data_IF_175733420806
#
_entry.id   IF_175733420806
#
_cell.length_a   1.000
_cell.length_b   1.000
_cell.length_c   1.000
_cell.angle_alpha   90.00
_cell.angle_beta   90.00
_cell.angle_gamma   90.00
#
_symmetry.space_group_name_H-M   'P 1'
#
loop_
_entity.id
_entity.type
_entity.pdbx_description
1 polymer ?
#
# COMPACT_ATOMS: atom_id res chain seq x y z
N UNK A 1 10.09 27.72 1.82
CA UNK A 1 10.67 26.41 2.36
C UNK A 1 10.23 26.12 3.32
N UNK A 2 9.00 24.88 3.91
CA UNK A 2 8.13 25.04 4.57
C UNK A 2 8.35 23.26 4.33
N UNK A 3 8.54 22.03 5.52
CA UNK A 3 7.94 20.85 5.35
C UNK A 3 6.75 20.86 6.44
N UNK A 4 6.09 20.67 5.45
CA UNK A 4 4.03 21.07 5.98
C UNK A 4 4.67 19.77 6.58
N UNK A 5 4.93 18.60 6.50
CA UNK A 5 4.44 17.24 7.39
C UNK A 5 5.31 17.56 8.43
N UNK A 6 6.17 18.09 8.96
CA UNK A 6 6.90 18.12 10.39
C UNK A 6 6.27 18.41 11.23
N UNK A 7 5.75 17.83 12.32
CA UNK A 7 5.52 17.50 13.59
C UNK A 7 3.53 16.84 12.88
N UNK A 8 3.22 16.77 12.04
CA UNK A 8 2.17 16.14 11.45
C UNK A 8 1.69 15.01 12.05
N UNK A 9 0.63 14.62 12.51
CA UNK A 9 -0.43 13.26 12.89
C UNK A 9 -0.25 12.34 11.98
N UNK A 10 0.43 10.78 12.16
CA UNK A 10 0.07 10.14 11.85
C UNK A 10 -1.15 9.63 12.00
N UNK A 11 -2.37 9.05 10.93
CA UNK A 11 -3.35 8.86 11.17
C UNK A 11 -3.75 7.41 11.66
N UNK A 12 -3.18 6.21 11.18
CA UNK A 12 -3.14 4.62 11.58
C UNK A 12 -1.94 4.91 12.91
N UNK A 13 -2.52 3.76 13.55
CA UNK A 13 -1.77 3.27 14.94
C UNK A 13 -0.37 2.82 14.52
N UNK A 14 0.43 3.43 14.04
CA UNK A 14 1.59 3.27 14.18
C UNK A 14 2.72 3.41 15.66
N UNK A 15 3.42 2.15 15.42
CA UNK A 15 4.25 2.44 17.06
C UNK A 15 5.25 3.48 16.42
N UNK A 16 5.60 3.96 17.83
CA UNK A 16 6.12 5.63 17.63
C UNK A 16 6.10 6.08 15.95
N UNK A 17 4.83 6.77 15.97
CA UNK A 17 4.58 7.18 15.12
C UNK A 17 4.62 8.49 14.71
N UNK A 18 5.11 9.74 15.38
CA UNK A 18 5.73 10.57 15.88
C UNK A 18 7.10 10.55 15.29
N UNK A 19 7.88 9.66 15.44
CA UNK A 19 9.56 9.62 14.76
C UNK A 19 8.89 10.01 13.30
N UNK A 20 8.04 9.91 12.49
CA UNK A 20 7.79 9.64 11.05
C UNK A 20 7.83 11.43 10.67
N UNK A 21 7.26 11.87 11.64
CA UNK A 21 7.32 13.33 10.58
C UNK A 21 8.48 14.39 12.17
N UNK A 22 9.11 13.98 12.68
CA UNK A 22 9.93 14.72 14.15
C UNK A 22 11.08 15.54 13.48
N UNK A 23 10.74 15.38 12.17
CA UNK A 23 12.21 16.00 11.85
C UNK A 23 14.11 15.16 12.23
N UNK A 24 13.53 14.35 12.70
CA UNK A 24 15.20 13.35 13.00
C UNK A 24 15.43 12.37 12.52
N UNK A 25 16.11 12.95 11.32
CA UNK A 25 16.92 12.08 10.15
C UNK A 25 18.16 11.22 10.97
N UNK A 26 18.29 11.40 11.98
CA UNK A 26 19.65 11.13 12.44
C UNK A 26 19.78 10.04 13.63
N UNK A 27 20.32 8.77 14.30
CA UNK A 27 20.64 8.43 15.53
C UNK A 27 19.51 7.53 15.40
N UNK A 28 18.89 7.15 14.66
CA UNK A 28 17.86 5.63 14.42
C UNK A 28 18.97 4.77 14.57
N UNK A 29 18.09 3.57 15.39
CA UNK A 29 18.91 2.41 15.56
C UNK A 29 18.34 1.11 15.30
N UNK A 30 18.76 -0.26 15.27
CA UNK A 30 18.04 -1.30 15.03
C UNK A 30 16.27 -1.43 15.93
N UNK A 31 16.59 -0.50 16.58
CA UNK A 31 15.19 -0.60 17.79
C UNK A 31 14.69 0.56 17.95
N UNK A 32 14.83 1.53 17.76
CA UNK A 32 14.52 2.80 17.99
C UNK A 32 14.66 4.13 16.58
N UNK A 33 13.73 5.52 16.86
CA UNK A 33 13.91 5.96 15.67
C UNK A 33 13.55 6.02 14.30
N UNK A 34 12.42 5.40 14.65
CA UNK A 34 11.36 5.21 13.70
C UNK A 34 10.12 5.04 14.00
N UNK A 35 9.42 5.43 12.97
CA UNK A 35 8.14 4.50 13.04
C UNK A 35 7.72 3.39 12.56
N UNK A 36 7.10 2.40 13.13
CA UNK A 36 6.87 1.07 12.25
C UNK A 36 5.23 0.70 12.78
N UNK A 37 5.36 -0.35 12.02
CA UNK A 37 3.69 -1.31 11.62
C UNK A 37 3.88 -2.69 11.31
N UNK A 38 3.22 -3.65 11.28
CA UNK A 38 3.12 -5.10 10.78
C UNK A 38 2.60 -4.59 8.76
N UNK A 39 3.81 -4.78 7.81
CA UNK A 39 2.52 -5.01 6.51
C UNK A 39 1.98 -6.09 6.33
N UNK A 40 0.80 -5.75 5.26
CA UNK A 40 0.79 -4.36 4.65
C UNK A 40 -0.33 -3.13 5.62
N UNK A 41 -0.18 -2.35 5.27
CA UNK A 41 -0.76 -1.29 5.98
C UNK A 41 -0.32 0.40 5.26
N UNK A 42 -1.28 1.49 5.88
CA UNK A 42 -1.27 2.74 5.48
C UNK A 42 -0.14 3.58 6.25
N UNK A 43 0.87 3.98 6.20
CA UNK A 43 0.67 5.98 6.73
C UNK A 43 0.45 6.74 6.09
N UNK A 44 -0.65 7.42 6.91
CA UNK A 44 -1.08 8.84 5.76
C UNK A 44 -0.67 10.01 6.89
N UNK A 45 -0.46 10.88 6.64
CA UNK A 45 -0.01 12.01 7.15
C UNK A 45 -1.16 13.09 7.01
N UNK A 46 -2.03 13.35 7.75
CA UNK A 46 -2.99 14.64 7.50
C UNK A 46 -2.05 16.20 7.41
N UNK A 47 -1.77 16.61 6.20
CA UNK A 47 -1.44 18.33 7.07
C UNK A 47 -1.99 18.96 7.59
N UNK A 48 -3.52 18.90 7.51
CA UNK A 48 -4.64 19.97 8.01
C UNK A 48 -4.77 20.57 7.14
N UNK A 49 -4.70 21.08 5.85
CA UNK A 49 -4.54 22.13 5.20
C UNK A 49 -4.59 21.56 3.54
N UNK A 50 -4.91 21.92 2.68
CA UNK A 50 -4.80 21.54 1.61
C UNK A 50 -3.41 22.50 1.02
N UNK A 51 -2.29 21.84 0.65
CA UNK A 51 -0.93 22.32 0.22
C UNK A 51 -0.48 21.75 -1.38
N UNK A 52 0.11 22.76 -1.99
CA UNK A 52 0.77 22.90 -3.22
C UNK A 52 1.91 22.10 -3.20
N UNK A 53 2.16 20.91 -3.15
CA UNK A 53 3.23 20.10 -2.66
C UNK A 53 4.33 19.57 -3.99
N UNK A 54 5.16 20.23 -3.84
CA UNK A 54 6.15 20.31 -5.08
C UNK A 54 7.25 19.33 -4.94
N UNK A 55 7.39 19.07 -3.67
CA UNK A 55 8.53 17.58 -3.45
C UNK A 55 7.74 16.68 -2.11
N UNK A 56 7.30 15.68 -2.22
CA UNK A 56 7.32 14.55 -1.20
C UNK A 56 8.91 13.60 -1.18
N UNK A 57 9.24 13.57 0.16
CA UNK A 57 10.58 12.83 0.23
C UNK A 57 10.59 11.97 1.28
N UNK A 58 10.87 10.70 1.92
CA UNK A 58 10.97 10.18 2.57
C UNK A 58 12.27 8.86 3.12
N UNK A 59 12.19 8.99 4.41
CA UNK A 59 13.57 7.77 4.81
C UNK A 59 13.25 6.72 5.41
N UNK A 60 13.57 5.62 4.24
CA UNK A 60 13.51 4.26 4.73
C UNK A 60 14.25 3.70 5.44
N UNK A 61 14.49 2.96 6.44
CA UNK A 61 15.01 2.42 7.58
C UNK A 61 15.71 2.03 6.57
N UNK A 62 17.51 1.84 6.69
CA UNK A 62 18.77 1.49 6.21
C UNK A 62 19.92 1.57 6.64
N UNK A 63 19.93 1.71 8.29
CA UNK A 63 20.57 1.30 8.92
C UNK A 63 22.02 2.27 9.53
N UNK A 64 21.79 3.46 8.65
CA UNK A 64 22.78 4.60 8.41
C UNK A 64 22.49 5.40 9.45
N UNK A 65 21.87 5.81 9.77
CA UNK A 65 21.15 6.29 11.23
C UNK A 65 21.98 6.00 12.28
N UNK A 66 22.69 5.03 12.32
CA UNK A 66 24.01 4.70 13.57
C UNK A 66 25.31 5.22 13.81
N UNK A 67 25.80 6.13 14.96
CA UNK A 67 27.07 6.66 14.61
C UNK A 67 28.02 5.30 14.63
N UNK A 68 28.73 6.40 13.40
CA UNK A 68 29.86 5.42 12.73
C UNK A 68 29.41 4.09 12.06
N UNK A 69 28.06 4.28 11.25
CA UNK A 69 27.43 2.87 10.55
C UNK A 69 28.49 3.68 9.22
N UNK A 70 29.20 2.58 8.07
CA UNK A 70 29.31 2.68 7.12
C UNK A 70 29.17 1.50 6.02
N UNK A 71 27.99 1.25 6.98
CA UNK A 71 27.33 0.13 5.87
C UNK A 71 25.58 -0.15 6.11
N UNK A 72 25.20 0.48 4.37
CA UNK A 72 23.69 0.10 4.53
C UNK A 72 22.89 -1.37 4.77
N UNK A 73 22.19 -1.45 5.50
CA UNK A 73 21.43 -2.36 5.52
C UNK A 73 20.48 -2.99 4.20
N UNK A 74 20.79 -4.79 4.47
CA UNK A 74 20.40 -5.10 2.78
C UNK A 74 18.66 -5.38 2.20
N UNK A 75 18.15 -4.69 3.49
CA UNK A 75 16.81 -5.05 3.74
C UNK A 75 15.89 -3.93 2.38
N UNK A 76 15.27 -4.55 2.25
CA UNK A 76 14.06 -3.39 0.86
C UNK A 76 12.99 -3.44 1.17
N UNK A 77 12.31 -2.60 0.71
CA UNK A 77 10.90 -1.93 1.28
C UNK A 77 9.63 -2.30 -0.27
N UNK A 78 8.86 -2.65 -0.38
CA UNK A 78 7.54 -2.18 -1.06
C UNK A 78 6.70 -0.97 -0.92
N UNK A 79 6.13 -0.39 -1.17
CA UNK A 79 5.15 0.67 -1.05
C UNK A 79 4.54 1.55 -2.38
N UNK A 80 3.44 2.07 -1.92
CA UNK A 80 2.91 2.66 -3.17
C UNK A 80 3.07 4.49 -2.21
N UNK A 81 3.21 5.38 -3.24
CA UNK A 81 3.38 6.95 -3.04
C UNK A 81 1.82 7.60 -3.18
N UNK A 82 0.92 7.77 -2.72
CA UNK A 82 0.06 8.49 -2.74
C UNK A 82 -0.36 9.90 -2.06
N UNK A 83 -1.22 10.55 -2.68
CA UNK A 83 -1.83 11.55 -1.78
C UNK A 83 -3.42 12.08 -2.32
N UNK A 84 -4.22 13.09 -1.12
CA UNK A 84 -5.90 12.99 -1.77
C UNK A 84 -5.73 14.20 -0.65
N UNK A 85 -7.13 15.42 -1.13
CA UNK A 85 -7.36 16.33 -0.77
C UNK A 85 -8.43 15.95 0.12
N UNK A 86 -9.13 15.02 0.42
CA UNK A 86 -10.60 14.40 0.67
C UNK A 86 -10.43 13.62 1.34
N UNK A 87 -9.78 12.80 1.79
CA UNK A 87 -9.34 11.37 2.03
C UNK A 87 -10.00 10.03 1.59
N UNK A 88 -10.81 10.46 0.28
CA UNK A 88 -11.67 9.35 -0.57
C UNK A 88 -11.19 9.07 -1.66
N UNK A 89 -10.41 10.24 -2.12
CA UNK A 89 -10.15 10.14 -3.57
C UNK A 89 -8.46 10.33 -3.57
N UNK A 90 -7.65 8.67 -3.79
CA UNK A 90 -6.50 8.62 -3.98
C UNK A 90 -5.65 8.77 -4.73
N UNK A 91 -4.83 9.62 -5.50
CA UNK A 91 -3.60 9.72 -6.30
C UNK A 91 -2.92 9.33 -6.11
N UNK A 92 -2.54 8.17 -6.83
CA UNK A 92 -0.72 7.27 -6.77
C UNK A 92 -0.12 7.51 -7.84
N UNK A 93 1.11 8.48 -7.31
CA UNK A 93 2.24 9.01 -7.92
C UNK A 93 3.27 7.67 -8.49
N UNK A 94 3.19 7.00 -7.09
CA UNK A 94 4.30 6.02 -7.44
C UNK A 94 4.67 4.48 -6.80
N UNK A 95 4.48 3.84 -7.59
CA UNK A 95 4.50 1.94 -6.89
C UNK A 95 5.84 1.65 -7.31
N UNK A 96 6.82 0.81 -6.46
CA UNK A 96 7.59 0.08 -6.54
C UNK A 96 7.77 -1.16 -7.37
N UNK A 97 6.39 -1.36 -7.68
CA UNK A 97 5.88 -2.63 -8.07
C UNK A 97 6.94 -4.06 -7.69
N UNK A 98 7.71 -4.60 -8.52
CA UNK A 98 8.90 -5.68 -8.52
C UNK A 98 9.71 -5.78 -7.27
N UNK A 99 10.20 -4.14 -7.88
CA UNK A 99 11.24 -3.76 -7.14
C UNK A 99 11.40 -3.11 -5.62
N UNK A 100 12.30 -2.96 -5.04
CA UNK A 100 11.98 -2.16 -3.49
C UNK A 100 13.56 -1.77 -3.57
N UNK A 101 13.26 -0.39 -1.96
CA UNK A 101 14.00 0.68 -1.54
C UNK A 101 14.26 0.91 -0.62
N UNK A 102 15.24 1.00 0.04
CA UNK A 102 15.32 1.38 1.34
C UNK A 102 15.95 2.95 1.15
N UNK A 103 16.30 3.54 2.69
CA UNK A 103 16.99 5.03 2.20
C UNK A 103 16.36 5.77 2.15
N UNK A 104 16.92 7.58 1.40
CA UNK A 104 15.99 8.05 1.37
C UNK A 104 15.60 7.97 -0.27
N UNK A 105 14.14 8.54 -0.41
CA UNK A 105 13.64 8.43 -1.41
C UNK A 105 12.83 10.00 -1.68
N UNK A 106 13.15 10.45 -2.76
CA UNK A 106 12.47 11.59 -3.47
C UNK A 106 11.85 12.25 -4.49
N UNK A 107 10.37 12.34 -4.22
CA UNK A 107 9.56 12.67 -5.92
C UNK A 107 9.23 13.88 -6.01
N UNK A 108 9.97 14.80 -6.86
CA UNK A 108 9.42 16.38 -7.45
C UNK A 108 8.31 16.09 -8.12
N UNK A 109 7.22 16.76 -8.46
CA UNK A 109 5.78 17.19 -9.01
C UNK A 109 6.18 18.20 -9.81
N UNK A 110 5.97 18.06 -11.31
CA UNK A 110 5.84 18.76 -12.71
C UNK A 110 4.50 18.88 -13.35
N UNK A 111 3.43 19.53 -12.40
CA UNK A 111 3.73 20.46 -11.91
C UNK A 111 3.29 20.12 -10.53
N UNK A 112 3.56 20.87 -9.40
CA UNK A 112 3.06 20.75 -8.09
C UNK A 112 1.63 20.15 -7.91
N UNK A 113 1.36 19.09 -6.96
CA UNK A 113 0.78 18.75 -6.69
C UNK A 113 -0.43 19.26 -5.52
N UNK A 114 -1.70 19.25 -5.44
CA UNK A 114 -2.55 19.67 -4.50
C UNK A 114 -2.94 18.93 -3.46
N UNK A 115 -2.23 18.63 -2.32
CA UNK A 115 -2.95 17.46 -1.39
C UNK A 115 -3.27 17.94 0.25
N UNK A 116 -4.02 17.30 1.26
CA UNK A 116 -3.94 17.36 2.59
C UNK A 116 -3.21 16.53 3.20
N UNK A 117 -3.76 15.00 2.54
CA UNK A 117 -2.61 13.44 2.73
C UNK A 117 -2.12 13.45 2.19
N UNK A 118 -0.96 12.56 2.45
CA UNK A 118 0.32 12.18 2.11
C UNK A 118 0.07 10.52 2.90
N UNK A 119 0.04 9.90 1.69
CA UNK A 119 -0.25 8.37 2.06
C UNK A 119 1.53 7.74 1.47
N UNK A 120 1.72 6.92 2.43
CA UNK A 120 2.85 5.25 2.25
C UNK A 120 2.15 4.36 2.21
N UNK A 121 1.50 3.48 1.26
CA UNK A 121 1.16 2.63 1.44
C UNK A 121 2.33 0.96 1.47
N UNK A 122 2.40 0.78 2.50
CA UNK A 122 3.35 -0.05 3.05
C UNK A 122 3.11 -1.63 2.78
N UNK A 123 3.79 -1.81 1.80
CA UNK A 123 3.23 -3.00 1.10
C UNK A 123 3.73 -4.82 1.78
N UNK A 124 5.45 -3.97 1.68
CA UNK A 124 6.56 -5.45 2.13
C UNK A 124 7.79 -4.94 2.52
N UNK A 125 8.33 -5.73 3.37
CA UNK A 125 9.89 -5.89 3.65
C UNK A 125 10.24 -7.12 3.68
N UNK A 126 11.60 -7.31 2.87
CA UNK A 126 12.07 -7.96 2.91
C UNK A 126 13.14 -8.85 3.80
N UNK A 127 13.51 -8.13 4.96
CA UNK A 127 13.73 -8.89 6.37
C UNK A 127 13.08 -9.25 7.39
N UNK A 128 11.51 -8.61 7.42
CA UNK A 128 10.74 -9.49 8.49
C UNK A 128 9.22 -8.53 7.97
N UNK A 129 8.77 -8.86 9.51
CA UNK A 129 7.15 -8.80 8.95
C UNK A 129 6.75 -6.76 9.44
N UNK A 130 7.60 -5.95 10.04
CA UNK A 130 7.84 -5.12 9.93
C UNK A 130 7.95 -3.65 9.36
N UNK A 131 7.20 -2.67 8.47
CA UNK A 131 7.82 -1.66 7.68
C UNK A 131 8.32 -0.47 8.99
N UNK A 132 9.29 -0.21 8.22
CA UNK A 132 9.87 1.22 8.91
C UNK A 132 9.99 2.22 7.97
N UNK A 133 9.45 3.03 8.59
CA UNK A 133 9.73 4.91 7.99
C UNK A 133 10.22 5.94 9.46
N UNK A 134 11.73 6.50 9.06
CA UNK A 134 12.39 7.25 10.33
C UNK A 134 11.79 8.54 9.64
N UNK A 135 11.64 9.26 8.70
CA UNK A 135 11.43 10.39 8.37
C UNK A 135 10.35 10.90 6.91
N UNK A 136 9.26 11.22 6.94
CA UNK A 136 8.80 11.61 5.69
C UNK A 136 7.99 13.62 5.89
N UNK A 137 8.51 13.97 4.25
CA UNK A 137 8.48 15.23 4.56
C UNK A 137 7.91 15.45 3.21
N UNK A 138 7.17 16.74 3.36
CA UNK A 138 6.09 17.56 2.44
C UNK A 138 6.71 18.81 2.24
N UNK A 139 6.99 19.10 1.28
CA UNK A 139 7.17 20.24 0.63
C UNK A 139 6.75 21.26 -0.04
N UNK A 140 5.93 22.41 0.30
CA UNK A 140 5.19 23.17 -0.64
C UNK A 140 6.15 24.35 -0.99
N UNK A 141 7.20 24.00 -1.62
CA UNK A 141 8.46 24.38 -2.31
C UNK A 141 9.12 23.57 -2.56
N UNK A 142 10.09 24.31 -3.70
CA UNK A 142 11.38 23.20 -3.69
C UNK A 142 12.12 22.81 -2.53
N UNK A 143 12.46 21.26 -2.21
CA UNK A 143 12.54 21.17 -1.17
C UNK A 143 14.38 21.77 -0.57
N UNK A 144 14.91 21.89 0.46
CA UNK A 144 16.34 21.85 0.26
C UNK A 144 16.82 20.69 0.24
N UNK A 145 18.16 21.26 -0.31
CA UNK A 145 19.36 19.90 -0.66
C UNK A 145 19.87 19.31 0.10
N UNK A 146 19.47 17.77 0.06
CA UNK A 146 19.78 16.78 0.93
C UNK A 146 21.54 16.79 0.60
N UNK A 147 21.99 16.29 2.05
CA UNK A 147 23.47 16.20 2.28
C UNK A 147 23.44 14.41 2.24
N UNK A 148 22.56 13.64 2.81
CA UNK A 148 22.64 11.97 2.56
C UNK A 148 22.36 11.80 1.13
N UNK A 149 23.08 10.27 0.78
CA UNK A 149 22.56 10.03 -0.89
C UNK A 149 20.55 9.78 -0.85
N UNK A 150 20.22 9.94 -1.77
CA UNK A 150 19.20 9.66 -2.32
C UNK A 150 19.04 8.12 -2.94
N UNK A 151 18.19 7.40 -2.72
CA UNK A 151 18.74 6.12 -3.42
C UNK A 151 17.58 5.98 -4.78
N UNK A 152 16.69 6.89 -4.36
CA UNK A 152 15.19 7.01 -5.33
C UNK A 152 15.30 8.32 -5.78
N UNK A 153 15.29 8.55 -6.97
CA UNK A 153 14.80 9.81 -7.45
C UNK A 153 13.87 10.00 -8.61
N UNK A 154 12.34 10.31 -8.28
CA UNK A 154 11.80 10.25 -9.30
C UNK A 154 10.75 11.86 -9.89
N UNK A 155 10.95 12.13 -11.28
CA UNK A 155 9.76 13.43 -11.45
C UNK A 155 8.88 13.00 -11.99
N UNK A 156 7.58 13.25 -10.69
CA UNK A 156 6.35 12.93 -11.43
C UNK A 156 5.70 13.90 -11.98
N UNK A 157 5.20 13.71 -13.31
CA UNK A 157 4.57 14.54 -14.55
C UNK A 157 2.80 14.09 -14.64
N UNK A 158 2.45 15.27 -14.53
CA UNK A 158 0.81 14.92 -14.48
C UNK A 158 -0.01 14.03 -16.19
N UNK A 159 1.01 14.01 -17.10
CA UNK A 159 0.21 13.64 -18.32
C UNK A 159 0.20 12.41 -18.65
N UNK A 160 1.13 11.58 -18.24
CA UNK A 160 1.37 10.50 -18.89
C UNK A 160 1.58 9.15 -17.61
N UNK A 161 1.62 9.37 -16.39
CA UNK A 161 2.02 8.05 -15.59
C UNK A 161 1.40 7.84 -14.35
N UNK A 162 -0.05 8.65 -14.36
CA UNK A 162 -0.82 8.76 -13.02
C UNK A 162 -2.47 8.81 -13.14
N UNK A 163 -2.85 8.51 -14.12
CA UNK A 163 -4.47 8.16 -13.57
C UNK A 163 -5.22 7.31 -12.96
N UNK A 164 -4.64 7.10 -12.03
CA UNK A 164 -4.81 5.92 -10.92
C UNK A 164 -5.22 6.76 -9.84
N UNK A 165 -6.74 6.82 -9.92
CA UNK A 165 -7.67 7.07 -9.02
C UNK A 165 -7.99 5.81 -7.96
N UNK A 166 -7.11 5.30 -6.85
CA UNK A 166 -7.88 4.87 -5.94
C UNK A 166 -8.90 5.60 -4.89
N UNK A 167 -10.78 4.44 -5.16
CA UNK A 167 -11.31 4.99 -4.43
C UNK A 167 -11.51 4.18 -3.12
N UNK A 168 -11.39 5.03 -2.14
CA UNK A 168 -12.18 4.44 -0.65
C UNK A 168 -10.95 4.90 0.50
N UNK A 169 -11.46 4.47 1.33
CA UNK A 169 -10.40 4.12 2.75
C UNK A 169 -9.76 2.99 2.46
N UNK A 170 -8.40 2.64 1.50
CA UNK A 170 -7.99 1.97 1.70
C UNK A 170 -7.35 1.71 2.77
N UNK A 171 -7.59 0.87 4.16
CA UNK A 171 -7.01 0.39 4.78
C UNK A 171 -6.52 -1.21 4.42
N UNK A 172 -6.10 -1.90 4.50
CA UNK A 172 -5.66 -3.22 3.41
C UNK A 172 -6.32 -4.30 3.90
N UNK A 173 -7.40 -5.20 3.33
CA UNK A 173 -8.29 -5.74 3.88
C UNK A 173 -7.89 -6.69 4.30
N UNK A 174 -6.58 -7.38 3.83
CA UNK A 174 -6.24 -8.04 4.85
C UNK A 174 -5.41 -7.57 6.84
N UNK A 175 -5.44 -6.07 6.38
CA UNK A 175 -5.14 -5.87 7.98
C UNK A 175 -6.26 -5.91 8.74
N UNK A 176 -7.20 -4.97 8.22
CA UNK A 176 -8.67 -5.41 9.08
C UNK A 176 -8.87 -6.33 9.44
N UNK A 177 -8.82 -7.86 8.75
CA UNK A 177 -9.34 -8.84 9.08
C UNK A 177 -8.43 -9.35 10.18
N UNK A 178 -6.70 -9.26 10.13
CA UNK A 178 -5.75 -9.73 10.91
C UNK A 178 -6.16 -8.65 12.12
N UNK A 179 -7.00 -7.85 12.45
CA UNK A 179 -6.99 -7.25 13.38
C UNK A 179 -7.80 -7.62 14.36
N UNK A 180 -9.22 -7.87 13.58
CA UNK A 180 -10.18 -9.08 13.44
C UNK A 180 -10.01 -10.15 14.41
N UNK A 181 -8.76 -10.90 14.01
CA UNK A 181 -8.31 -12.18 14.21
C UNK A 181 -7.66 -12.17 15.48
N UNK A 182 -7.08 -11.03 15.81
CA UNK A 182 -6.32 -10.60 17.07
C UNK A 182 -7.16 -10.37 17.92
N UNK A 183 -8.16 -9.69 18.12
CA UNK A 183 -9.30 -8.93 18.95
C UNK A 183 -10.15 -10.36 19.54
N UNK A 184 -10.09 -11.65 18.09
CA UNK A 184 -10.92 -12.72 18.92
C UNK A 184 -10.16 -13.80 19.49
N UNK A 185 -8.73 -13.96 18.73
CA UNK A 185 -7.45 -14.71 19.86
C UNK A 185 -7.23 -14.25 20.84
N UNK A 186 -7.65 -12.50 20.93
CA UNK A 186 -7.62 -12.20 22.45
C UNK A 186 -8.42 -12.45 23.42
N UNK A 187 -9.80 -12.29 23.15
CA UNK A 187 -11.24 -12.94 23.70
C UNK A 187 -11.13 -14.13 24.09
N UNK A 188 -11.01 -15.01 23.27
CA UNK A 188 -10.79 -16.44 23.36
C UNK A 188 -10.04 -16.69 24.37
N UNK A 189 -8.46 -16.31 24.32
CA UNK A 189 -7.83 -16.39 25.88
C UNK A 189 -8.44 -15.99 27.16
N UNK A 190 -9.06 -14.64 27.23
CA UNK A 190 -9.06 -14.25 28.25
C UNK A 190 -10.47 -15.03 28.59
N UNK A 191 -11.36 -15.75 27.92
CA UNK A 191 -12.41 -16.48 28.38
C UNK A 191 -13.09 -17.97 27.98
N UNK A 192 -11.70 -18.72 28.24
CA UNK A 192 -11.79 -20.18 27.88
C UNK A 192 -12.57 -20.83 28.21
N UNK A 193 -14.19 -20.38 28.81
CA UNK A 193 -15.18 -21.19 29.10
C UNK A 193 -16.06 -20.98 28.25
N UNK A 194 -15.88 -20.23 27.63
CA UNK A 194 -17.28 -19.28 26.49
C UNK A 194 -17.18 -20.46 25.12
N UNK A 195 -16.40 -20.96 24.53
CA UNK A 195 -16.12 -21.66 23.25
C UNK A 195 -15.10 -22.38 23.42
N UNK A 196 -15.33 -24.17 23.34
CA UNK A 196 -15.14 -25.53 23.31
C UNK A 196 -13.80 -25.54 22.18
N UNK A 197 -12.56 -24.90 22.84
CA UNK A 197 -11.25 -24.72 22.70
C UNK A 197 -10.54 -25.02 21.35
N UNK A 198 -11.23 -25.47 20.09
CA UNK A 198 -11.16 -25.92 18.44
C UNK A 198 -11.30 -25.37 17.29
N UNK A 199 -12.60 -25.43 17.06
CA UNK A 199 -13.59 -25.24 15.93
C UNK A 199 -12.90 -23.58 15.73
N UNK A 200 -13.05 -22.47 16.47
CA UNK A 200 -13.00 -20.99 16.63
C UNK A 200 -11.78 -20.64 16.19
N UNK A 201 -10.73 -21.37 16.73
CA UNK A 201 -9.44 -21.15 16.48
C UNK A 201 -9.11 -21.38 15.20
N UNK A 202 -9.31 -22.65 14.38
CA UNK A 202 -9.42 -22.98 13.57
C UNK A 202 -10.12 -22.55 12.65
N UNK A 203 -11.38 -22.14 12.84
CA UNK A 203 -12.06 -21.12 11.41
C UNK A 203 -10.74 -19.49 11.68
N UNK A 204 -10.65 -19.12 12.80
CA UNK A 204 -9.81 -18.09 12.60
C UNK A 204 -8.21 -18.00 12.16
N UNK A 205 -7.61 -18.91 12.15
CA UNK A 205 -6.94 -19.43 11.28
C UNK A 205 -6.93 -19.77 9.65
N UNK A 206 -7.49 -20.37 9.54
CA UNK A 206 -8.39 -20.20 8.19
C UNK A 206 -8.58 -19.04 7.80
N UNK A 207 -9.01 -18.90 7.84
CA UNK A 207 -9.64 -17.21 7.51
C UNK A 207 -8.20 -16.54 7.59
N UNK A 208 -7.36 -16.39 8.41
CA UNK A 208 -5.53 -15.88 8.06
C UNK A 208 -5.46 -16.40 6.68
N UNK A 209 -5.13 -17.97 6.47
CA UNK A 209 -4.91 -18.41 5.40
C UNK A 209 -5.50 -17.99 4.40
N UNK A 210 -6.78 -17.74 4.35
CA UNK A 210 -7.78 -17.06 3.06
C UNK A 210 -7.37 -16.08 2.51
N UNK A 211 -7.16 -14.98 4.18
CA UNK A 211 -6.78 -13.42 3.72
C UNK A 211 -5.36 -13.34 3.08
N UNK A 212 -4.36 -14.30 3.56
CA UNK A 212 -2.73 -14.37 3.10
C UNK A 212 -3.28 -14.87 1.21
N UNK A 213 -3.94 -15.57 1.13
CA UNK A 213 -4.44 -15.90 -0.35
C UNK A 213 -4.87 -14.68 -1.16
N UNK A 214 -5.74 -13.61 -0.37
CA UNK A 214 -6.17 -12.75 -0.85
C UNK A 214 -5.60 -11.55 -1.04
N UNK A 215 -4.04 -11.37 -0.10
CA UNK A 215 -3.17 -10.77 -0.70
C UNK A 215 -2.06 -10.89 -1.29
N UNK A 216 -2.27 -12.57 -1.65
CA UNK A 216 -1.81 -13.24 -3.09
C UNK A 216 -2.35 -12.57 -4.31
N UNK A 217 -3.64 -12.37 -4.32
CA UNK A 217 -4.38 -12.04 -5.38
C UNK A 217 -4.37 -10.69 -5.56
N UNK A 218 -3.99 -9.70 -4.31
CA UNK A 218 -3.82 -8.19 -4.69
C UNK A 218 -2.59 -7.98 -5.23
N UNK A 219 -1.59 -8.71 -4.97
CA UNK A 219 -0.10 -8.81 -5.42
C UNK A 219 -0.37 -9.37 -7.13
N UNK A 220 -1.07 -10.25 -6.91
CA UNK A 220 -1.34 -11.02 -8.46
C UNK A 220 -2.23 -9.58 -9.63
N UNK A 221 -3.31 -9.15 -9.01
CA UNK A 221 -3.56 -8.08 -9.97
C UNK A 221 -3.19 -6.96 -10.11
N UNK A 222 -1.98 -6.33 -9.07
CA UNK A 222 -1.17 -5.30 -9.11
C UNK A 222 -0.18 -5.74 -10.13
N UNK A 223 0.29 -7.34 -10.29
CA UNK A 223 1.07 -7.73 -11.39
C UNK A 223 0.55 -7.90 -12.58
N UNK A 224 -0.43 -8.26 -12.82
CA UNK A 224 -1.57 -8.81 -13.88
C UNK A 224 -1.33 -7.11 -14.68
N UNK A 225 -1.93 -6.01 -13.36
CA UNK A 225 -1.78 -4.57 -13.97
C UNK A 225 -0.87 -4.00 -14.37
N UNK A 226 0.80 -4.26 -13.75
CA UNK A 226 1.57 -4.33 -14.13
C UNK A 226 2.18 -4.65 -15.35
N UNK A 227 1.94 -5.92 -15.50
CA UNK A 227 2.41 -6.70 -17.41
C UNK A 227 2.10 -6.54 -18.38
N UNK A 228 0.78 -6.92 -17.90
CA UNK A 228 -0.84 -6.47 -19.17
C UNK A 228 -1.29 -5.41 -19.25
N UNK A 229 -2.48 -4.86 -17.90
CA UNK A 229 -3.08 -3.64 -18.43
C UNK A 229 -2.22 -2.29 -18.69
N UNK A 230 -1.17 -1.93 -17.96
CA UNK A 230 -0.14 -0.86 -18.41
C UNK A 230 0.45 -1.01 -19.99
N UNK A 231 1.11 -1.91 -20.15
CA UNK A 231 1.50 -1.75 -21.56
C UNK A 231 0.25 -1.76 -22.90
N UNK A 232 -0.56 -2.36 -22.68
CA UNK A 232 -2.05 -2.45 -23.28
C UNK A 232 -2.48 -1.18 -23.47
N UNK A 233 -3.18 -0.33 -22.32
CA UNK A 233 -3.19 1.01 -22.23
C UNK A 233 -2.47 1.83 -22.88
N UNK A 234 -1.03 1.24 -22.51
CA UNK A 234 0.09 2.65 -23.27
C UNK A 234 -0.14 2.49 -24.57
N UNK A 235 -0.13 1.15 -25.63
CA UNK A 235 -0.74 0.46 -26.31
C UNK A 235 -1.47 1.07 -27.47
N UNK A 236 -2.50 1.21 -26.86
CA UNK A 236 -3.96 2.06 -26.88
C UNK A 236 -4.33 3.51 -27.18
N UNK A 237 -3.50 3.99 -26.28
CA UNK A 237 -3.10 5.02 -26.66
C UNK A 237 -2.32 5.65 -27.40
N UNK A 238 -1.40 5.31 -27.81
CA UNK A 238 -0.80 5.36 -29.52
C UNK A 238 -1.74 5.06 -30.43
N UNK A 239 -2.40 4.10 -30.61
CA UNK A 239 -3.53 4.09 -31.17
C UNK A 239 -4.43 4.77 -31.27
N UNK A 240 -5.36 5.31 -30.14
CA UNK A 240 -6.12 5.97 -30.20
C UNK A 240 -5.57 7.61 -30.55
N UNK A 241 -4.36 7.78 -30.56
CA UNK A 241 -3.74 8.97 -31.21
C UNK A 241 -3.74 8.85 -32.37
N UNK A 242 -3.79 7.79 -33.42
CA UNK A 242 -3.75 7.59 -34.72
C UNK A 242 -5.41 7.73 -35.49
N UNK A 243 -6.16 7.91 -34.66
CA UNK A 243 -7.36 7.91 -34.68
C UNK A 243 -8.31 6.63 -35.37
N UNK A 244 -8.27 5.16 -34.91
CA UNK A 244 -8.25 4.13 -35.36
C UNK A 244 -9.82 2.91 -34.54
N UNK A 245 -9.35 3.43 -33.15
CA UNK A 245 -10.73 3.17 -32.12
C UNK A 245 -10.80 3.96 -31.18
N UNK A 246 -12.02 3.51 -30.29
CA UNK A 246 -12.39 4.22 -29.48
C UNK A 246 -12.11 3.69 -27.71
N UNK A 247 -10.99 3.98 -27.45
CA UNK A 247 -10.52 3.69 -25.41
C UNK A 247 -11.80 3.44 -24.74
N UNK A 248 -13.01 4.05 -24.59
CA UNK A 248 -14.06 3.44 -23.68
C UNK A 248 -14.43 2.17 -24.11
N UNK A 249 -14.64 2.14 -25.86
CA UNK A 249 -15.50 0.82 -26.26
C UNK A 249 -14.83 -0.33 -25.66
N UNK A 250 -13.33 -0.48 -25.98
CA UNK A 250 -12.47 -1.63 -25.70
C UNK A 250 -12.62 -1.98 -24.09
N UNK A 251 -12.08 -0.78 -23.61
CA UNK A 251 -12.44 -0.95 -21.81
C UNK A 251 -13.61 -1.84 -21.04
N UNK A 252 -14.66 -1.35 -21.90
CA UNK A 252 -16.00 -1.71 -21.49
C UNK A 252 -16.03 -3.62 -21.78
N UNK A 253 -15.53 -3.32 -22.81
CA UNK A 253 -15.51 -4.95 -23.42
C UNK A 253 -14.17 -5.51 -22.89
N UNK A 254 -13.05 -5.67 -22.32
CA UNK A 254 -12.53 -6.35 -21.49
C UNK A 254 -12.94 -6.38 -19.64
N UNK A 255 -13.62 -4.97 -19.43
CA UNK A 255 -14.93 -5.45 -18.10
C UNK A 255 -15.68 -6.11 -18.31
N UNK A 256 -16.19 -6.44 -19.62
CA UNK A 256 -17.09 -7.31 -19.69
C UNK A 256 -17.06 -8.79 -19.78
N UNK A 257 -16.11 -9.17 -20.04
CA UNK A 257 -15.27 -10.22 -20.21
C UNK A 257 -14.58 -10.46 -18.88
N UNK A 258 -14.35 -9.51 -17.78
CA UNK A 258 -14.01 -10.18 -16.61
C UNK A 258 -14.87 -10.61 -15.60
N UNK A 259 -16.25 -9.97 -16.01
CA UNK A 259 -17.55 -10.00 -15.17
C UNK A 259 -18.16 -11.26 -15.50
N UNK A 260 -17.87 -11.28 -16.88
CA UNK A 260 -18.23 -12.96 -17.77
C UNK A 260 -17.50 -14.03 -16.68
N UNK A 261 -16.26 -14.31 -16.89
CA UNK A 261 -15.75 -15.07 -16.46
C UNK A 261 -15.76 -15.27 -14.71
N UNK A 262 -15.84 -14.05 -13.59
CA UNK A 262 -16.02 -13.93 -12.04
C UNK A 262 -17.80 -14.59 -12.13
N UNK A 263 -18.67 -14.44 -13.14
CA UNK A 263 -20.27 -14.89 -13.01
C UNK A 263 -19.76 -16.62 -13.45
N UNK A 264 -18.86 -17.04 -14.49
CA UNK A 264 -18.39 -18.50 -14.44
C UNK A 264 -18.01 -19.20 -13.05
N UNK A 265 -17.20 -18.60 -12.99
CA UNK A 265 -16.05 -18.78 -11.91
C UNK A 265 -17.49 -18.89 -10.36
N UNK A 266 -18.51 -17.67 -10.17
CA UNK A 266 -19.38 -18.22 -9.00
C UNK A 266 -20.34 -18.90 -9.43
N UNK A 267 -20.51 -19.08 -10.34
CA UNK A 267 -21.50 -20.34 -11.07
C UNK A 267 -20.81 -21.61 -10.72
N UNK A 268 -20.32 -21.99 -11.45
CA UNK A 268 -19.36 -23.25 -10.88
C UNK A 268 -18.98 -23.74 -9.62
N UNK A 269 -18.84 -22.26 -8.47
CA UNK A 269 -18.52 -22.62 -7.59
C UNK A 269 -19.96 -23.35 -6.36
N UNK A 270 -21.21 -22.38 -6.69
CA UNK A 270 -22.20 -22.75 -6.24
C UNK A 270 -22.88 -24.12 -6.91
N UNK A 271 -22.37 -24.52 -8.09
CA UNK A 271 -22.82 -26.03 -8.71
C UNK A 271 -22.16 -27.04 -8.06
N UNK A 272 -20.89 -26.68 -7.47
CA UNK A 272 -20.04 -27.70 -6.59
C UNK A 272 -20.83 -28.06 -5.69
N UNK A 273 -20.91 -26.74 -4.85
CA UNK A 273 -21.54 -26.20 -3.34
C UNK A 273 -22.85 -27.19 -3.33
N UNK A 274 -23.96 -27.10 -4.39
CA UNK A 274 -25.10 -27.40 -4.43
C UNK A 274 -24.71 -29.01 -4.72
N UNK A 275 -24.02 -29.45 -5.41
CA UNK A 275 -23.54 -30.84 -5.32
C UNK A 275 -23.19 -31.57 -3.95
N UNK A 276 -22.27 -31.23 -3.50
CA UNK A 276 -21.75 -31.86 -2.03
C UNK A 276 -22.85 -31.42 -1.52
N UNK A 277 -23.73 -30.68 -1.06
CA UNK A 277 -24.79 -30.70 -0.44
C UNK A 277 -25.58 -31.52 -0.30
N UNK A 278 -26.15 -32.19 -1.55
CA UNK A 278 -27.00 -33.06 -2.06
C UNK A 278 -26.37 -34.57 -1.89
N UNK A 279 -25.25 -34.73 -2.34
CA UNK A 279 -24.60 -35.79 -2.15
C UNK A 279 -24.53 -36.25 -0.41
N UNK A 280 -24.19 -35.00 0.46
CA UNK A 280 -24.60 -35.17 1.94
C UNK A 280 -25.29 -35.50 2.31
N UNK A 281 -26.52 -35.08 1.61
CA UNK A 281 -27.87 -34.93 2.09
C UNK A 281 -28.46 -36.94 1.57
N UNK A 282 -27.68 -37.03 0.55
CA UNK A 282 -28.09 -38.42 0.00
C UNK A 282 -27.36 -39.80 0.37
N UNK A 283 -26.47 -39.63 1.66
CA UNK A 283 -26.22 -41.00 2.24
C UNK A 283 -25.57 -41.87 1.90
N UNK A 284 -24.71 -41.88 1.04
CA UNK A 284 -23.16 -42.30 0.09
C UNK A 284 -22.12 -41.34 0.67
#
# INVERSE_FOLDING_TARGET
MANVALGKRVEEDWSNSIEATNGNVSKYTGNAGFAYTPWPDNLTIDLENIYELHVIRFLLFDGLGRPNSKTRDTRIYKYRLLTSKDHREWHLHFDTGKDGYNGWQEFEFIPPVQARYVRIHAMWNSANKWFHVVEVEAHDSPAPKMTAECVLKRTIRNSIDSNEIELGETYPLARKVSDLADQIEEIVNKHPDWLKEEPLLEVVKELRIRFRDINLIEQNIDSIRSEIIEPVTNEMDKASKLGKYSKYGFIFGIIGIIVTIIGLVISNYSYLKIINYLKQLSGH
#
